data_IF_201132149565
#
_entry.id   IF_201132149565
#
_cell.length_a   1.000
_cell.length_b   1.000
_cell.length_c   1.000
_cell.angle_alpha   90.00
_cell.angle_beta   90.00
_cell.angle_gamma   90.00
#
_symmetry.space_group_name_H-M   'P 1'
#
loop_
_entity.id
_entity.type
_entity.pdbx_description
1 polymer ?
#
# COMPACT_ATOMS: atom_id res chain seq x y z
N UNK A 1 -3.17 5.22 21.79
CA UNK A 1 -1.73 4.96 21.60
C UNK A 1 -1.28 3.96 22.56
N UNK A 2 -0.86 3.30 21.84
CA UNK A 2 0.35 1.67 22.28
C UNK A 2 1.77 1.97 21.93
N UNK A 3 1.92 1.68 23.03
CA UNK A 3 3.79 1.57 22.80
C UNK A 3 3.90 -0.07 22.40
N UNK A 4 4.64 -0.20 21.12
CA UNK A 4 4.62 -1.95 20.44
C UNK A 4 6.55 -1.84 20.45
N UNK A 5 7.37 -2.91 20.04
CA UNK A 5 8.30 -3.36 19.09
C UNK A 5 7.75 -2.88 17.86
N UNK A 6 8.94 -2.52 16.87
CA UNK A 6 8.67 -2.10 15.67
C UNK A 6 8.83 -3.43 14.84
N UNK A 7 9.84 -4.43 15.63
CA UNK A 7 9.11 -5.70 14.74
C UNK A 7 8.01 -6.38 14.87
N UNK A 8 7.45 -5.99 16.26
CA UNK A 8 5.76 -6.70 16.34
C UNK A 8 5.21 -6.21 15.13
N UNK A 9 5.06 -5.02 15.30
CA UNK A 9 4.28 -3.97 14.73
C UNK A 9 4.70 -3.81 13.16
N UNK A 10 5.96 -4.25 12.66
CA UNK A 10 5.55 -4.30 10.73
C UNK A 10 5.17 -5.54 10.56
N UNK A 11 5.86 -6.30 11.31
CA UNK A 11 5.77 -7.99 11.33
C UNK A 11 4.20 -8.48 11.44
N UNK A 12 3.47 -8.07 12.31
CA UNK A 12 2.14 -8.33 12.83
C UNK A 12 0.77 -7.45 12.35
N UNK A 13 1.08 -6.01 11.86
CA UNK A 13 0.55 -5.21 11.91
C UNK A 13 0.14 -4.46 10.42
N UNK A 14 -0.99 -4.80 9.82
CA UNK A 14 -0.85 -4.29 8.12
C UNK A 14 -0.75 -2.77 7.83
N UNK A 15 0.15 -2.09 7.26
CA UNK A 15 0.44 -1.17 7.05
C UNK A 15 -0.62 -0.58 5.59
N UNK A 16 -1.50 0.03 5.94
CA UNK A 16 -2.98 0.36 4.87
C UNK A 16 -3.09 1.89 4.56
N UNK A 17 -3.69 1.40 3.57
CA UNK A 17 -3.80 2.68 3.13
C UNK A 17 -4.02 3.86 3.67
N UNK A 18 -3.71 5.62 3.75
CA UNK A 18 -4.40 6.63 4.20
C UNK A 18 -6.21 6.63 4.13
N UNK A 19 -6.65 5.53 3.93
CA UNK A 19 -8.01 5.66 3.50
C UNK A 19 -9.02 5.62 5.12
N UNK A 20 -9.93 6.59 4.66
CA UNK A 20 -10.65 6.67 6.45
C UNK A 20 -11.53 5.29 6.96
N UNK A 21 -11.96 4.68 5.57
CA UNK A 21 -13.08 3.40 5.53
C UNK A 21 -12.07 2.35 6.20
N UNK A 22 -11.24 2.40 6.27
CA UNK A 22 -9.93 1.21 7.24
C UNK A 22 -10.58 1.18 8.22
N UNK A 23 -10.74 0.11 9.13
CA UNK A 23 -10.70 0.09 10.16
C UNK A 23 -9.59 -1.15 10.74
N UNK A 24 -9.63 -1.07 12.46
CA UNK A 24 -8.84 -2.13 13.18
C UNK A 24 -7.58 -1.51 13.21
N UNK A 25 -6.21 -2.31 13.97
CA UNK A 25 -5.14 -2.14 14.19
C UNK A 25 -4.24 -2.34 12.84
N UNK A 26 -4.02 -1.07 12.48
CA UNK A 26 -2.90 -0.49 11.14
C UNK A 26 -2.19 0.54 11.35
N UNK A 27 -0.87 0.95 10.41
CA UNK A 27 -0.52 2.05 10.64
C UNK A 27 -0.22 2.36 8.78
N UNK A 28 -0.35 3.54 8.84
CA UNK A 28 -0.30 4.05 7.39
C UNK A 28 0.36 4.20 5.96
N UNK A 29 0.68 4.00 5.15
CA UNK A 29 1.19 4.53 4.04
C UNK A 29 0.12 4.63 2.90
N UNK A 30 0.45 5.90 1.75
CA UNK A 30 -0.50 6.36 0.42
C UNK A 30 -0.47 4.72 -0.08
N UNK A 31 -1.34 4.09 -0.59
CA UNK A 31 -1.82 2.75 -1.31
C UNK A 31 -1.20 1.68 -0.49
N UNK A 32 -0.62 1.96 0.43
CA UNK A 32 -0.49 0.22 1.74
C UNK A 32 1.00 0.47 1.45
N UNK A 33 1.16 -1.01 2.15
CA UNK A 33 2.62 -2.07 1.97
C UNK A 33 2.73 -2.22 0.48
N UNK A 34 1.62 -2.47 -0.47
CA UNK A 34 1.79 -2.85 -1.73
C UNK A 34 2.38 -1.49 -2.76
N UNK A 35 1.61 -0.29 -2.40
CA UNK A 35 1.88 1.00 -3.07
C UNK A 35 3.04 1.74 -2.54
N UNK A 36 3.55 1.48 -1.31
CA UNK A 36 4.88 1.06 -1.27
C UNK A 36 5.88 0.63 -2.25
N UNK A 37 5.65 -1.07 -1.93
CA UNK A 37 6.44 -1.56 -3.22
C UNK A 37 6.57 -1.26 -4.66
N UNK A 38 5.18 -0.95 -5.03
CA UNK A 38 5.24 -0.13 -6.32
C UNK A 38 6.45 0.94 -6.73
N UNK A 39 6.51 1.76 -5.95
CA UNK A 39 7.65 2.62 -6.00
C UNK A 39 9.01 2.18 -5.68
N UNK A 40 9.01 1.00 -4.66
CA UNK A 40 10.51 0.29 -4.80
C UNK A 40 11.12 -0.20 -5.79
N UNK A 41 9.99 -1.10 -6.54
CA UNK A 41 10.26 -1.82 -7.65
C UNK A 41 10.85 -1.03 -8.73
N UNK A 42 9.70 -0.03 -9.35
CA UNK A 42 9.87 1.10 -10.14
C UNK A 42 11.28 1.47 -9.87
N UNK A 43 11.43 2.00 -8.74
CA UNK A 43 13.21 2.47 -8.38
C UNK A 43 14.06 1.47 -8.83
N UNK A 44 13.62 0.19 -8.24
CA UNK A 44 15.03 -0.53 -8.91
C UNK A 44 15.11 -0.91 -10.65
N UNK A 45 14.08 -0.76 -11.15
CA UNK A 45 14.28 -0.66 -12.64
C UNK A 45 14.33 0.48 -13.65
N UNK A 46 14.29 1.73 -12.71
CA UNK A 46 14.66 2.83 -12.93
C UNK A 46 16.36 3.09 -12.62
N UNK A 47 17.03 2.20 -12.05
CA UNK A 47 18.77 2.09 -11.78
C UNK A 47 19.07 1.31 -12.65
N UNK A 48 17.74 -0.08 -12.67
CA UNK A 48 18.65 -1.50 -13.23
C UNK A 48 19.03 -0.87 -15.03
N UNK A 49 18.09 -0.15 -15.33
CA UNK A 49 17.79 0.13 -17.11
C UNK A 49 17.01 -1.19 -17.80
N UNK A 50 16.62 -1.83 -16.75
CA UNK A 50 15.78 -2.77 -17.40
C UNK A 50 14.46 -3.02 -16.60
N UNK A 51 13.26 -3.84 -17.36
CA UNK A 51 12.29 -4.42 -16.44
C UNK A 51 12.53 -5.37 -15.40
N UNK A 52 11.82 -5.82 -14.16
CA UNK A 52 11.47 -6.56 -13.67
C UNK A 52 10.80 -7.73 -14.42
N UNK A 53 10.94 -9.14 -14.15
CA UNK A 53 10.02 -10.05 -14.85
C UNK A 53 8.82 -10.31 -14.07
N UNK A 54 8.16 -11.19 -14.27
CA UNK A 54 6.87 -11.34 -13.56
C UNK A 54 7.25 -11.96 -12.44
N UNK A 55 7.98 -13.18 -12.57
CA UNK A 55 8.64 -14.11 -11.57
C UNK A 55 9.28 -13.42 -10.51
N UNK A 56 10.28 -12.37 -11.33
CA UNK A 56 10.98 -11.38 -9.85
C UNK A 56 9.74 -10.65 -9.31
N UNK A 57 8.72 -10.18 -9.51
CA UNK A 57 7.90 -9.28 -9.01
C UNK A 57 7.07 -10.09 -8.02
N UNK A 58 6.62 -11.39 -8.59
CA UNK A 58 5.68 -12.66 -7.83
C UNK A 58 6.49 -12.69 -6.68
N UNK A 59 7.36 -13.00 -6.71
CA UNK A 59 8.97 -13.42 -5.55
C UNK A 59 9.02 -12.53 -4.28
N UNK A 60 9.03 -11.44 -4.91
CA UNK A 60 9.04 -10.23 -4.29
C UNK A 60 7.54 -9.96 -3.31
N UNK A 61 6.63 -10.05 -3.70
CA UNK A 61 5.12 -10.18 -2.91
C UNK A 61 5.32 -11.36 -2.19
N UNK A 62 5.57 -12.28 -2.52
CA UNK A 62 5.31 -13.54 -1.74
C UNK A 62 6.36 -13.76 -0.47
N UNK A 63 7.71 -13.44 -1.20
CA UNK A 63 8.31 -13.42 -0.21
C UNK A 63 8.34 -12.67 1.45
N UNK A 64 7.91 -11.29 0.52
CA UNK A 64 7.76 -10.04 1.34
C UNK A 64 6.81 -10.47 2.75
N UNK A 65 5.21 -10.95 1.83
CA UNK A 65 3.98 -11.31 3.18
C UNK A 65 4.16 -12.18 3.93
N UNK A 66 5.40 -13.08 3.70
CA UNK A 66 5.59 -14.29 4.67
C UNK A 66 7.17 -13.82 5.04
N UNK A 67 7.80 -13.23 5.56
CA UNK A 67 8.92 -13.06 6.15
C UNK A 67 8.75 -11.45 6.64
N UNK A 68 8.47 -10.72 5.81
CA UNK A 68 8.20 -8.93 6.40
C UNK A 68 7.32 -8.34 6.66
N UNK A 69 6.33 -8.74 6.27
CA UNK A 69 4.95 -7.72 6.83
C UNK A 69 3.81 -8.36 6.08
N UNK A 70 2.71 -8.04 6.23
CA UNK A 70 1.40 -7.87 5.51
C UNK A 70 1.30 -7.42 4.54
N UNK A 71 1.15 -7.87 3.23
CA UNK A 71 1.22 -7.25 1.71
C UNK A 71 -0.16 -7.21 1.49
N UNK A 72 -0.51 -5.54 1.78
CA UNK A 72 -2.10 -5.17 1.50
C UNK A 72 -2.49 -4.14 0.29
N UNK A 73 -3.33 -4.53 -0.04
CA UNK A 73 -4.45 -3.74 -0.94
C UNK A 73 -5.81 -3.44 -0.72
N UNK A 74 -6.24 -2.27 -1.26
CA UNK A 74 -8.10 -2.20 -0.78
C UNK A 74 -8.30 -1.92 -2.44
N UNK A 75 -9.60 -2.37 -2.52
CA UNK A 75 -10.46 -1.59 -3.66
C UNK A 75 -11.71 -1.06 -2.57
N UNK A 76 -13.06 0.01 -3.51
CA UNK A 76 -14.03 0.30 -2.57
C UNK A 76 -14.90 -0.70 -3.13
N UNK A 77 -16.49 -0.48 -2.24
CA UNK A 77 -17.27 -1.53 -2.87
C UNK A 77 -17.64 -0.77 -4.00
N UNK A 78 -17.97 0.17 -4.54
CA UNK A 78 -18.36 0.88 -5.88
C UNK A 78 -17.58 0.12 -7.21
N UNK A 79 -16.46 0.29 -6.85
CA UNK A 79 -15.67 -0.40 -7.96
C UNK A 79 -15.84 -2.31 -7.85
N UNK A 80 -15.89 -2.81 -6.89
CA UNK A 80 -15.80 -4.40 -7.22
C UNK A 80 -17.79 -4.70 -7.85
N UNK A 81 -18.53 -3.60 -7.52
CA UNK A 81 -19.95 -3.60 -8.08
C UNK A 81 -19.62 -3.49 -9.35
N UNK A 82 -18.93 -2.64 -9.98
CA UNK A 82 -18.70 -1.87 -11.34
C UNK A 82 -17.96 -3.51 -12.39
N UNK A 83 -16.69 -3.81 -11.72
CA UNK A 83 -16.08 -4.66 -11.77
C UNK A 83 -17.01 -6.04 -12.32
N UNK A 84 -17.77 -6.59 -11.24
CA UNK A 84 -19.13 -7.54 -11.55
C UNK A 84 -19.87 -7.05 -12.38
N UNK A 85 -20.15 -6.11 -12.41
CA UNK A 85 -21.70 -5.50 -13.02
C UNK A 85 -21.13 -6.23 -15.00
N UNK A 86 -19.96 -5.66 -14.85
CA UNK A 86 -18.94 -6.30 -16.14
C UNK A 86 -18.93 -7.87 -16.31
N UNK A 87 -18.98 -8.70 -15.70
CA UNK A 87 -18.47 -9.86 -15.57
C UNK A 87 -19.69 -10.65 -15.70
N UNK A 88 -21.30 -9.74 -15.08
CA UNK A 88 -22.48 -10.72 -15.02
C UNK A 88 -22.24 -10.95 -14.24
N UNK A 89 -22.16 -10.66 -13.10
CA UNK A 89 -22.13 -11.44 -11.69
C UNK A 89 -23.04 -10.27 -10.75
N UNK A 90 -24.41 -11.10 -8.95
CA UNK A 90 -24.68 -10.47 -8.60
C UNK A 90 -23.64 -9.77 -7.89
N UNK A 91 -24.26 -8.35 -7.11
CA UNK A 91 -23.25 -7.66 -6.28
C UNK A 91 -23.05 -7.92 -5.18
N UNK A 92 -23.46 -9.12 -4.80
CA UNK A 92 -23.20 -9.75 -3.39
C UNK A 92 -21.84 -11.14 -3.05
N UNK A 93 -21.89 -11.67 -4.93
CA UNK A 93 -21.01 -12.01 -4.71
C UNK A 93 -20.11 -12.26 -4.08
N UNK A 94 -19.00 -13.47 -3.33
CA UNK A 94 -17.93 -13.10 -2.52
C UNK A 94 -16.95 -13.53 -3.52
N UNK A 95 -15.53 -12.83 -3.39
CA UNK A 95 -15.15 -12.42 -4.71
C UNK A 95 -14.05 -13.89 -4.20
N UNK A 96 -13.91 -14.37 -3.09
CA UNK A 96 -12.87 -15.45 -2.35
C UNK A 96 -13.66 -16.77 -3.36
N UNK A 97 -15.03 -16.56 -3.52
CA UNK A 97 -15.72 -17.53 -4.35
C UNK A 97 -16.03 -17.72 -6.08
N UNK A 98 -15.30 -16.74 -6.25
CA UNK A 98 -14.75 -16.43 -7.86
C UNK A 98 -14.20 -18.27 -8.36
N UNK A 99 -14.86 -18.54 -9.63
CA UNK A 99 -14.12 -19.90 -10.58
C UNK A 99 -12.83 -19.16 -10.58
N UNK A 100 -12.12 -19.60 -11.16
CA UNK A 100 -10.88 -19.67 -11.94
C UNK A 100 -10.82 -18.84 -13.16
N UNK A 101 -11.60 -19.05 -13.88
CA UNK A 101 -12.30 -18.15 -15.12
C UNK A 101 -12.19 -16.70 -14.89
N UNK A 102 -13.69 -16.49 -13.65
CA UNK A 102 -13.92 -15.66 -13.10
C UNK A 102 -12.69 -14.74 -12.31
N UNK A 103 -11.96 -15.71 -11.50
CA UNK A 103 -10.52 -15.04 -11.03
C UNK A 103 -9.41 -14.25 -12.18
N UNK A 104 -9.53 -14.79 -13.07
CA UNK A 104 -8.72 -14.25 -14.58
C UNK A 104 -9.42 -13.06 -15.12
N UNK A 105 -11.11 -12.77 -14.91
CA UNK A 105 -11.61 -11.99 -15.98
C UNK A 105 -11.64 -10.37 -14.79
N UNK A 106 -11.90 -11.11 -13.44
CA UNK A 106 -11.62 -10.36 -12.37
C UNK A 106 -10.22 -9.14 -12.52
N UNK A 107 -9.16 -10.09 -12.18
CA UNK A 107 -7.52 -9.82 -12.15
C UNK A 107 -7.36 -8.87 -13.91
N UNK A 108 -7.59 -9.16 -15.00
CA UNK A 108 -7.63 -8.36 -16.18
C UNK A 108 -8.18 -7.08 -16.01
N UNK A 109 -9.69 -6.83 -15.17
CA UNK A 109 -10.32 -5.30 -14.97
C UNK A 109 -9.53 -4.96 -14.09
N UNK A 110 -9.46 -5.49 -12.60
CA UNK A 110 -8.90 -4.92 -11.14
C UNK A 110 -7.53 -4.49 -11.91
N UNK A 111 -6.87 -4.83 -12.59
CA UNK A 111 -5.32 -3.92 -12.83
C UNK A 111 -5.51 -2.81 -13.61
N UNK A 112 -6.97 -2.11 -14.06
CA UNK A 112 -7.09 -0.82 -14.83
C UNK A 112 -7.18 0.31 -14.10
N UNK A 113 -6.92 1.27 -14.60
CA UNK A 113 -7.04 2.60 -13.57
C UNK A 113 -8.33 3.33 -13.32
N UNK A 114 -9.30 2.66 -14.21
CA UNK A 114 -10.48 3.22 -13.94
C UNK A 114 -11.37 2.06 -13.52
N UNK A 115 -11.06 1.00 -12.71
CA UNK A 115 -11.46 0.21 -11.76
C UNK A 115 -10.66 -0.03 -10.38
N UNK A 116 -9.86 0.98 -10.57
CA UNK A 116 -8.91 1.29 -9.04
C UNK A 116 -10.11 1.83 -7.99
N UNK A 117 -10.34 0.90 -6.98
CA UNK A 117 -10.59 1.97 -5.56
C UNK A 117 -9.80 2.50 -4.00
N UNK A 118 -8.96 2.08 -4.53
CA UNK A 118 -7.82 2.84 -4.01
C UNK A 118 -7.39 4.08 -4.87
N UNK A 119 -7.70 5.53 -4.35
CA UNK A 119 -7.47 6.52 -4.63
C UNK A 119 -5.93 7.05 -4.95
N UNK A 120 -4.90 6.26 -4.04
CA UNK A 120 -3.86 6.59 -4.46
C UNK A 120 -3.29 5.64 -6.07
N UNK A 121 -3.77 4.22 -5.83
CA UNK A 121 -2.82 3.31 -6.64
C UNK A 121 -3.40 3.49 -8.15
N UNK A 122 -5.28 4.47 -8.03
CA UNK A 122 -5.88 5.14 -9.24
C UNK A 122 -5.05 5.97 -9.99
N UNK A 123 -5.11 7.40 -8.72
CA UNK A 123 -3.84 8.42 -9.22
C UNK A 123 -2.59 8.10 -10.13
N UNK A 124 -1.65 7.44 -9.08
CA UNK A 124 -0.58 6.64 -9.43
C UNK A 124 -0.90 5.84 -11.13
N UNK A 125 -1.80 5.67 -11.34
CA UNK A 125 -2.20 4.52 -12.65
C UNK A 125 -2.52 6.07 -13.74
N UNK A 126 -3.18 6.70 -13.86
CA UNK A 126 -4.02 7.55 -14.22
C UNK A 126 -3.07 9.04 -14.68
N UNK A 127 -2.07 9.11 -13.63
CA UNK A 127 -0.82 10.06 -13.71
C UNK A 127 1.09 9.76 -13.32
N UNK A 128 1.24 8.21 -14.16
CA UNK A 128 2.39 7.88 -13.67
C UNK A 128 3.70 8.69 -14.26
N UNK A 129 3.89 9.94 -15.00
CA UNK A 129 4.57 10.83 -14.38
C UNK A 129 4.88 11.83 -13.16
N UNK A 130 3.76 11.88 -13.02
CA UNK A 130 3.12 12.81 -11.54
C UNK A 130 3.83 12.01 -10.31
N UNK A 131 3.26 10.92 -10.06
CA UNK A 131 3.85 9.30 -9.26
C UNK A 131 5.05 9.16 -9.39
N UNK A 132 5.87 9.15 -10.76
CA UNK A 132 7.08 8.68 -10.94
C UNK A 132 7.30 7.20 -10.96
N UNK A 133 5.88 6.68 -11.41
CA UNK A 133 5.75 5.10 -11.48
C UNK A 133 5.15 4.55 -12.63
N UNK A 134 5.94 3.26 -13.33
CA UNK A 134 5.50 3.19 -14.90
C UNK A 134 4.09 2.42 -14.44
N UNK A 135 3.29 3.11 -15.52
CA UNK A 135 1.93 2.25 -15.59
C UNK A 135 1.86 1.01 -15.50
N UNK A 136 2.81 0.13 -16.87
CA UNK A 136 3.17 -1.40 -16.98
C UNK A 136 3.65 -2.02 -15.60
N UNK A 137 4.63 -1.42 -14.57
CA UNK A 137 4.99 -1.90 -13.73
C UNK A 137 3.36 -2.49 -12.73
N UNK A 138 3.06 -0.64 -12.60
CA UNK A 138 1.48 -1.17 -11.19
C UNK A 138 0.91 -1.96 -12.08
N UNK A 139 0.05 -2.28 -12.98
CA UNK A 139 -0.42 -3.37 -13.91
C UNK A 139 0.01 -4.88 -13.26
N UNK A 140 1.27 -4.95 -13.56
CA UNK A 140 1.96 -6.23 -13.73
C UNK A 140 1.84 -6.53 -12.03
N UNK A 141 2.30 -5.85 -10.88
CA UNK A 141 2.38 -5.56 -9.44
C UNK A 141 0.98 -6.03 -9.01
N UNK A 142 0.06 -5.48 -9.59
CA UNK A 142 -1.38 -5.88 -9.02
C UNK A 142 -1.89 -6.89 -9.50
N UNK A 143 -1.19 -7.50 -10.84
CA UNK A 143 -1.81 -9.09 -11.17
C UNK A 143 -1.47 -9.49 -10.43
N UNK A 144 -0.33 -9.35 -10.07
CA UNK A 144 1.03 -10.73 -8.78
C UNK A 144 0.03 -10.77 -7.44
N UNK A 145 -0.32 -9.97 -7.47
CA UNK A 145 -1.31 -9.54 -6.10
C UNK A 145 -1.98 -10.31 -5.66
N UNK A 146 -2.66 -10.09 -6.87
CA UNK A 146 -4.50 -10.66 -7.11
C UNK A 146 -4.18 -11.89 -7.42
N UNK A 147 -3.18 -12.17 -7.96
CA UNK A 147 -2.62 -14.15 -8.15
C UNK A 147 -2.64 -14.51 -6.47
N UNK A 148 -1.44 -14.01 -5.90
CA UNK A 148 -1.85 -14.81 -4.71
C UNK A 148 -2.91 -14.37 -3.63
N UNK A 149 -3.41 -13.28 -3.61
CA UNK A 149 -4.81 -13.56 -2.99
C UNK A 149 -5.74 -14.49 -3.45
N UNK A 150 -5.77 -14.96 -4.45
CA UNK A 150 -7.13 -15.86 -4.67
C UNK A 150 -6.28 -17.05 -4.53
N UNK A 151 -4.82 -17.36 -4.73
CA UNK A 151 -4.16 -18.20 -3.67
C UNK A 151 -3.93 -18.71 -2.95
N UNK A 152 -4.67 -17.53 -2.00
CA UNK A 152 -4.86 -18.10 -0.57
C UNK A 152 -3.37 -17.81 0.21
N UNK A 153 -2.42 -16.94 -0.20
CA UNK A 153 -1.48 -17.01 0.33
C UNK A 153 -1.64 -16.53 1.80
N UNK A 154 -0.46 -16.74 2.52
CA UNK A 154 -0.63 -16.04 3.85
C UNK A 154 -0.08 -14.67 3.53
N UNK A 155 -0.49 -13.63 4.60
CA UNK A 155 -0.65 -12.68 5.12
C UNK A 155 -0.73 -11.90 3.33
N UNK A 156 -1.28 -12.23 2.64
CA UNK A 156 -1.58 -11.19 1.74
C UNK A 156 -3.41 -10.96 1.52
N UNK A 157 -3.24 -9.65 1.66
CA UNK A 157 -4.53 -8.99 2.23
C UNK A 157 -4.96 -7.92 1.12
N UNK A 158 -6.44 -8.10 0.62
CA UNK A 158 -7.26 -7.55 -0.66
C UNK A 158 -8.38 -6.90 0.33
N UNK A 159 -8.53 -5.58 0.91
CA UNK A 159 -9.86 -4.97 1.29
C UNK A 159 -10.68 -4.74 0.41
N UNK A 160 -12.44 -5.02 1.10
CA UNK A 160 -13.40 -4.02 0.07
C UNK A 160 -13.82 -3.25 0.93
N UNK A 161 -13.71 -1.86 0.93
CA UNK A 161 -13.97 -1.12 1.85
C UNK A 161 -15.46 -0.17 1.45
N UNK A 162 -15.76 -0.28 2.52
CA UNK A 162 -17.85 -0.20 2.10
C UNK A 162 -17.71 1.52 3.01
N UNK A 163 -18.98 2.42 2.83
CA UNK A 163 -19.02 3.85 2.95
C UNK A 163 -18.44 4.59 1.93
N UNK A 164 -18.70 5.88 2.76
CA UNK A 164 -18.09 7.15 1.82
C UNK A 164 -17.10 7.83 2.75
N UNK A 165 -16.24 8.01 2.43
CA UNK A 165 -15.23 9.12 2.76
C UNK A 165 -16.04 10.45 3.60
N UNK A 166 -15.07 10.12 4.42
CA UNK A 166 -15.80 11.59 5.71
C UNK A 166 -14.48 12.00 6.82
N UNK A 167 -13.59 11.95 6.27
CA UNK A 167 -12.39 11.86 6.86
C UNK A 167 -12.07 13.48 7.08
N UNK A 168 -11.76 13.92 8.17
CA UNK A 168 -11.84 15.49 8.87
C UNK A 168 -10.78 16.11 8.86
N UNK A 169 -9.31 15.36 8.80
CA UNK A 169 -7.94 15.81 9.57
C UNK A 169 -7.19 14.52 8.80
N UNK A 170 -5.71 14.87 8.58
CA UNK A 170 -4.55 14.00 8.55
C UNK A 170 -3.77 14.54 9.50
N UNK A 171 -3.45 13.96 10.18
CA UNK A 171 -2.21 13.85 11.18
C UNK A 171 -0.95 12.99 10.22
N UNK A 172 0.16 13.39 10.22
CA UNK A 172 1.63 12.71 9.99
C UNK A 172 2.40 13.11 10.75
N UNK A 173 2.77 11.82 11.07
CA UNK A 173 3.53 11.37 12.49
C UNK A 173 4.96 11.11 11.80
N UNK A 174 5.82 12.65 12.18
CA UNK A 174 7.55 13.15 11.48
C UNK A 174 8.36 12.55 12.36
N UNK A 175 8.43 12.16 13.54
CA UNK A 175 9.19 11.98 14.16
C UNK A 175 9.19 11.24 15.35
N UNK A 176 9.99 10.57 16.50
CA UNK A 176 9.70 9.55 17.21
C UNK A 176 11.33 10.12 18.36
N UNK A 177 11.15 10.92 18.92
CA UNK A 177 11.85 11.60 20.09
C UNK A 177 12.71 10.60 20.82
N UNK A 178 13.63 10.97 21.26
CA UNK A 178 14.21 9.91 22.71
C UNK A 178 14.26 8.09 22.69
N UNK A 179 13.67 7.84 20.87
CA UNK A 179 13.89 6.10 21.39
C UNK A 179 14.25 5.74 20.08
N UNK A 180 15.05 4.74 19.80
CA UNK A 180 15.60 4.16 18.42
C UNK A 180 14.23 3.71 17.87
N UNK A 181 14.01 4.00 16.62
CA UNK A 181 12.34 3.53 15.83
C UNK A 181 12.50 2.13 15.77
N UNK A 182 14.20 1.18 15.73
CA UNK A 182 13.93 -0.01 15.89
C UNK A 182 13.91 -0.58 16.86
N UNK A 183 13.77 -0.01 18.13
CA UNK A 183 13.47 -1.16 19.42
C UNK A 183 11.80 -0.73 19.49
N UNK A 184 11.42 0.35 19.52
CA UNK A 184 10.01 0.82 20.50
C UNK A 184 9.44 1.56 19.03
N UNK A 185 8.34 1.58 18.91
CA UNK A 185 7.30 3.00 18.11
C UNK A 185 6.14 3.08 18.53
N UNK A 186 5.60 4.36 18.75
CA UNK A 186 4.35 4.52 18.94
C UNK A 186 3.46 4.25 17.60
N UNK A 187 2.10 3.14 18.56
CA UNK A 187 0.97 2.97 17.00
C UNK A 187 0.26 3.78 17.78
N UNK A 188 -0.03 4.72 16.63
CA UNK A 188 -1.93 5.67 16.95
C UNK A 188 -3.04 4.65 16.96
N UNK A 189 -3.44 4.41 17.51
CA UNK A 189 -5.01 3.33 17.45
C UNK A 189 -6.10 4.56 17.36
N UNK A 190 -6.52 4.10 16.31
CA UNK A 190 -7.82 5.13 16.37
C UNK A 190 -8.54 5.45 17.05
N UNK A 191 -8.92 6.60 18.16
CA UNK A 191 -10.23 6.75 18.91
C UNK A 191 -11.45 6.76 18.14
N UNK A 192 -12.44 6.01 18.40
CA UNK A 192 -13.76 5.78 17.71
C UNK A 192 -13.98 6.95 17.81
N UNK A 193 -14.08 8.06 18.85
CA UNK A 193 -14.84 9.35 19.26
C UNK A 193 -14.88 10.54 18.90
N UNK A 194 -13.52 10.87 17.83
CA UNK A 194 -12.94 11.58 17.48
C UNK A 194 -12.84 11.96 16.10
N UNK A 195 -14.01 12.12 15.32
CA UNK A 195 -14.50 12.05 13.76
C UNK A 195 -13.63 11.30 13.16
N UNK A 196 -13.46 11.26 11.67
CA UNK A 196 -12.54 10.42 10.90
C UNK A 196 -11.17 10.96 10.84
N UNK A 197 -10.37 10.65 11.87
CA UNK A 197 -8.66 11.05 11.68
C UNK A 197 -7.86 10.46 11.18
N UNK A 198 -7.16 10.67 10.54
CA UNK A 198 -5.74 9.66 9.58
C UNK A 198 -4.62 9.73 10.27
N UNK A 199 -3.55 8.74 10.46
CA UNK A 199 -2.21 8.81 11.06
C UNK A 199 -1.86 8.17 9.31
N UNK A 200 -0.45 8.63 8.86
CA UNK A 200 0.47 8.08 8.01
C UNK A 200 1.85 8.24 8.80
N UNK A 201 2.43 7.17 9.40
CA UNK A 201 3.56 6.86 9.79
C UNK A 201 5.10 7.10 9.40
N UNK A 202 5.45 7.68 9.67
CA UNK A 202 6.52 7.93 9.09
C UNK A 202 7.76 7.22 9.34
N UNK A 203 8.10 7.04 10.03
CA UNK A 203 9.20 6.25 11.09
C UNK A 203 9.48 4.62 10.52
N UNK A 204 7.56 3.94 10.92
CA UNK A 204 7.34 2.79 10.42
C UNK A 204 7.56 2.63 8.74
N UNK A 205 6.95 3.60 8.12
CA UNK A 205 7.33 3.48 6.65
C UNK A 205 8.69 3.11 6.06
N UNK A 206 9.69 4.39 6.98
CA UNK A 206 10.86 4.17 6.31
C UNK A 206 11.68 3.07 6.79
N UNK A 207 10.98 2.33 7.87
CA UNK A 207 11.47 0.90 8.63
C UNK A 207 11.16 0.00 7.57
N UNK A 208 9.98 -0.25 7.06
CA UNK A 208 9.16 -0.90 6.06
C UNK A 208 10.30 -1.06 5.06
N UNK A 209 10.42 0.26 3.99
CA UNK A 209 11.27 1.08 2.96
C UNK A 209 13.23 -0.09 3.23
N UNK A 210 13.38 -0.03 4.45
CA UNK A 210 14.56 -0.68 4.92
C UNK A 210 14.62 -2.00 4.75
N UNK A 211 13.13 -2.95 5.35
CA UNK A 211 13.21 -4.56 4.94
C UNK A 211 12.84 -4.58 3.70
N UNK A 212 12.03 -3.70 3.01
CA UNK A 212 11.88 -4.17 1.88
C UNK A 212 12.95 -4.27 0.86
N UNK A 213 13.93 -3.48 1.08
CA UNK A 213 15.02 -3.22 0.11
C UNK A 213 16.30 -3.45 0.73
N UNK A 214 16.77 -4.47 1.60
CA UNK A 214 17.26 -5.71 2.43
C UNK A 214 17.44 -6.44 1.85
N UNK A 215 16.03 -7.15 1.66
CA UNK A 215 15.17 -8.16 1.05
C UNK A 215 15.45 -8.26 -0.42
N UNK A 216 15.44 -7.09 -1.09
CA UNK A 216 16.01 -6.99 -2.30
C UNK A 216 17.22 -7.00 -2.76
N UNK A 217 18.09 -6.71 -1.94
CA UNK A 217 19.47 -6.60 -2.12
C UNK A 217 20.15 -8.23 -1.84
N UNK A 218 19.46 -8.53 -0.95
CA UNK A 218 19.73 -9.79 -0.53
C UNK A 218 19.53 -10.76 -1.57
N UNK A 219 18.37 -10.86 -2.53
CA UNK A 219 17.84 -11.67 -3.75
C UNK A 219 18.42 -10.59 -4.45
N UNK A 220 19.65 -10.12 -4.77
CA UNK A 220 19.91 -9.61 -6.01
C UNK A 220 19.22 -8.88 -6.91
N UNK A 221 17.74 -8.70 -6.56
CA UNK A 221 16.90 -7.22 -7.33
C UNK A 221 18.01 -6.31 -7.87
N UNK A 222 17.79 -6.06 -6.66
CA UNK A 222 19.24 -4.08 -6.69
C UNK A 222 19.87 -3.98 -5.16
N UNK A 223 21.12 -3.80 -5.67
CA UNK A 223 21.90 -3.28 -4.04
C UNK A 223 21.22 -1.83 -4.43
N UNK A 224 20.49 -1.81 -3.11
CA UNK A 224 20.19 -0.44 -2.50
C UNK A 224 21.29 0.05 -1.19
N UNK A 225 20.98 1.35 -1.51
CA UNK A 225 22.18 1.98 -0.72
C UNK A 225 21.29 2.53 0.40
N UNK A 226 21.92 3.16 1.39
CA UNK A 226 20.89 4.47 2.29
C UNK A 226 20.76 5.72 1.73
N UNK A 227 21.44 6.33 0.66
CA UNK A 227 20.74 6.97 0.00
C UNK A 227 19.53 6.66 -1.32
N UNK A 228 19.64 5.66 -1.62
CA UNK A 228 18.41 5.21 -2.03
C UNK A 228 17.08 5.13 -1.57
N UNK A 229 17.66 4.91 -0.36
CA UNK A 229 16.43 4.54 0.61
C UNK A 229 16.29 5.65 1.41
N UNK A 230 16.66 6.84 1.29
CA UNK A 230 15.97 8.02 1.85
C UNK A 230 15.77 8.68 0.34
N UNK A 231 15.94 8.81 -0.32
CA UNK A 231 15.59 9.11 -1.85
C UNK A 231 13.85 8.67 -1.66
N UNK A 232 13.86 6.91 -1.88
CA UNK A 232 12.91 6.75 -2.23
C UNK A 232 11.96 6.77 -0.74
N UNK A 233 12.30 7.27 0.56
CA UNK A 233 11.28 7.08 1.34
C UNK A 233 10.55 9.35 1.31
N UNK A 234 11.44 9.65 0.64
CA UNK A 234 11.64 11.62 0.35
C UNK A 234 9.81 11.29 -0.86
N UNK A 235 10.68 10.87 -2.31
CA UNK A 235 9.34 9.99 -3.18
C UNK A 235 8.27 10.06 -2.57
N UNK A 236 8.03 8.60 -1.69
CA UNK A 236 7.04 8.27 -1.49
C UNK A 236 6.12 9.42 -0.39
N UNK A 237 6.37 10.19 0.42
CA UNK A 237 5.87 11.64 0.73
C UNK A 237 5.05 12.14 -0.15
N UNK A 238 6.17 12.86 -1.47
CA UNK A 238 6.03 13.40 -2.70
C UNK A 238 3.91 12.94 -3.05
N UNK A 239 4.52 11.35 -3.80
CA UNK A 239 3.42 11.10 -4.04
C UNK A 239 2.23 10.90 -2.90
N UNK A 240 2.44 11.00 -1.66
CA UNK A 240 1.06 10.75 -0.74
C UNK A 240 0.61 12.10 -0.88
N UNK A 241 1.46 13.20 -0.96
CA UNK A 241 0.88 14.74 -0.88
C UNK A 241 0.46 15.11 -2.16
N UNK A 242 1.14 14.58 -3.47
CA UNK A 242 0.61 14.73 -4.59
C UNK A 242 -1.51 14.54 -4.51
N UNK A 243 -1.49 13.03 -4.23
CA UNK A 243 -3.05 12.45 -3.55
C UNK A 243 -3.33 13.06 -2.71
N UNK A 244 -3.15 13.90 -1.58
CA UNK A 244 -3.68 14.32 -0.67
C UNK A 244 -3.77 15.65 -1.31
N UNK A 245 -3.22 16.39 -2.25
CA UNK A 245 -3.70 17.60 -3.31
C UNK A 245 -5.05 17.57 -3.95
N UNK A 246 -5.04 16.30 -4.41
CA UNK A 246 -6.19 16.14 -5.52
C UNK A 246 -7.13 15.49 -4.97
N UNK A 247 -7.48 14.62 -4.19
CA UNK A 247 -8.61 13.93 -3.69
C UNK A 247 -8.97 14.79 -2.01
N UNK A 248 -7.86 15.16 -1.41
CA UNK A 248 -8.67 15.53 -0.16
C UNK A 248 -8.41 17.29 0.48
N UNK A 249 -8.04 18.35 -1.01
CA UNK A 249 -6.72 19.50 -0.55
C UNK A 249 -7.64 20.34 0.53
N UNK A 250 -8.55 19.96 0.75
CA UNK A 250 -9.65 20.99 1.67
C UNK A 250 -9.40 20.77 2.96
N UNK A 251 -8.40 19.59 3.13
CA UNK A 251 -8.29 18.53 4.55
C UNK A 251 -7.25 19.46 5.33
N UNK A 252 -7.68 19.80 6.72
CA UNK A 252 -5.96 19.81 7.62
C UNK A 252 -5.01 18.78 7.69
N UNK A 253 -3.86 19.72 7.54
CA UNK A 253 -2.51 18.77 7.83
C UNK A 253 -1.73 19.21 8.76
N UNK A 254 -1.80 18.33 9.78
CA UNK A 254 -1.14 18.13 11.39
C UNK A 254 0.07 17.44 11.04
N UNK A 255 1.08 17.61 11.34
CA UNK A 255 2.34 17.53 11.84
C UNK A 255 2.80 17.16 12.66
N UNK A 256 3.03 15.74 13.46
CA UNK A 256 2.86 15.62 15.16
C UNK A 256 4.27 14.66 14.61
N UNK A 257 5.42 15.71 15.98
CA UNK A 257 6.65 15.12 16.84
C UNK A 257 6.23 14.35 18.06
N UNK A 258 6.75 13.00 18.04
CA UNK A 258 6.33 12.31 18.94
C UNK A 258 7.57 11.89 19.79
#
# INVERSE_FOLDING_TARGET
>A
MVWLSTDEIIGKVPCTCVDGRTSGLRYSAAGGSLGLLMSILNYAEKKRGRSLTDDEIHDAIHSLAITTSPMYLHTDQHTIELIYARMGLESDTRLRALTEQQQRSFTELAVRPDHQGCGHIKLMMQHPEKYNVSLRLAERVLRQHLKLFFARTENVLFDVLAGHHAEEQVFIIEEQSNIDPRDETVLVLENKTDGQQFFCHRPLKRELIRRYTEWLTEHQVYNFTDEDRTALALLHNQQAETTLGILAGDLSIEKIDL
#
